data_IF_513690850366
#
_entry.id   IF_513690850366
#
_cell.length_a   1.000
_cell.length_b   1.000
_cell.length_c   1.000
_cell.angle_alpha   90.00
_cell.angle_beta   90.00
_cell.angle_gamma   90.00
#
_symmetry.space_group_name_H-M   'P 1'
#
loop_
_entity.id
_entity.type
_entity.pdbx_description
1 polymer ?
#
# COMPACT_ATOMS: atom_id res chain seq x y z
N UNK A 1 74.54 -2.08 -5.90
CA UNK A 1 73.80 -1.74 -5.90
C UNK A 1 72.74 -2.34 -6.11
N UNK A 2 72.65 -3.84 -6.15
CA UNK A 2 71.81 -5.29 -6.30
C UNK A 2 72.27 -6.53 -5.64
N UNK A 3 73.28 -6.41 -4.88
CA UNK A 3 73.23 -7.93 -4.10
C UNK A 3 72.55 -7.80 -3.21
N UNK A 4 72.04 -6.27 -2.18
CA UNK A 4 72.07 -6.18 -0.93
C UNK A 4 70.36 -6.22 -0.84
N UNK A 5 69.61 -6.53 -1.97
CA UNK A 5 67.88 -5.92 -1.97
C UNK A 5 67.30 -7.46 -1.91
N UNK A 6 67.60 -8.36 -2.06
CA UNK A 6 66.83 -9.51 -2.13
C UNK A 6 67.10 -10.09 -3.31
N UNK A 7 67.25 -10.24 -4.41
CA UNK A 7 67.71 -10.24 -5.63
C UNK A 7 68.63 -10.65 -5.89
N UNK A 8 69.14 -11.70 -7.10
CA UNK A 8 70.27 -11.86 -7.88
C UNK A 8 70.12 -12.17 -9.01
N UNK A 9 71.15 -11.62 -10.12
CA UNK A 9 71.43 -11.97 -11.57
C UNK A 9 71.98 -13.65 -11.80
N UNK A 10 70.64 -13.90 -12.82
CA UNK A 10 71.20 -15.48 -12.74
C UNK A 10 72.56 -15.33 -13.84
N UNK A 11 73.52 -16.96 -13.52
CA UNK A 11 74.50 -16.95 -14.26
C UNK A 11 74.50 -17.06 -15.66
N UNK A 12 73.56 -17.70 -16.00
CA UNK A 12 72.90 -18.15 -17.47
C UNK A 12 72.40 -17.02 -18.47
N UNK A 13 70.76 -16.62 -17.94
CA UNK A 13 70.17 -15.54 -18.31
C UNK A 13 70.11 -14.41 -18.28
N UNK A 14 71.16 -14.14 -17.00
CA UNK A 14 71.14 -12.34 -16.22
C UNK A 14 69.78 -11.86 -15.94
N UNK A 15 68.68 -12.71 -15.92
CA UNK A 15 67.00 -12.11 -15.15
C UNK A 15 67.66 -12.06 -13.76
N UNK A 16 67.51 -11.53 -13.24
CA UNK A 16 66.81 -10.72 -11.65
C UNK A 16 66.22 -11.71 -11.03
N UNK A 17 66.60 -12.45 -9.85
CA UNK A 17 65.75 -13.81 -9.47
C UNK A 17 65.56 -13.36 -7.82
N UNK A 18 63.95 -13.52 -7.21
CA UNK A 18 64.64 -13.17 -5.33
C UNK A 18 64.21 -14.23 -5.28
N UNK A 19 64.87 -14.25 -4.20
CA UNK A 19 64.67 -15.05 -2.47
C UNK A 19 63.65 -15.78 -2.13
N UNK A 20 62.82 -16.65 -2.70
CA UNK A 20 62.02 -17.19 -1.83
C UNK A 20 62.08 -17.55 -0.73
N UNK A 21 61.87 -17.31 0.55
CA UNK A 21 62.43 -16.87 1.89
C UNK A 21 63.05 -18.73 2.51
N UNK A 22 64.32 -18.84 2.84
CA UNK A 22 64.60 -19.77 4.23
C UNK A 22 65.41 -21.33 3.25
N UNK A 23 66.25 -20.81 2.24
CA UNK A 23 67.08 -21.48 1.70
C UNK A 23 68.03 -20.91 0.61
N UNK A 24 69.26 -21.14 0.58
CA UNK A 24 69.94 -20.47 0.07
C UNK A 24 70.46 -20.64 -1.72
N UNK A 25 69.41 -21.99 -1.94
CA UNK A 25 69.69 -22.62 -3.37
C UNK A 25 68.42 -21.75 -4.35
N UNK A 26 69.20 -21.19 -5.42
CA UNK A 26 68.15 -20.37 -6.21
C UNK A 26 68.14 -21.66 -7.62
N UNK A 27 66.63 -21.03 -8.12
CA UNK A 27 66.09 -21.68 -9.23
C UNK A 27 65.89 -20.41 -10.24
N UNK A 28 66.44 -20.05 -11.50
CA UNK A 28 66.00 -19.31 -12.26
C UNK A 28 64.83 -19.49 -13.20
N UNK A 29 63.74 -19.13 -13.66
CA UNK A 29 62.78 -19.17 -15.04
C UNK A 29 63.48 -20.06 -16.63
N UNK A 30 64.85 -19.99 -16.46
CA UNK A 30 65.92 -20.46 -17.51
C UNK A 30 66.47 -22.20 -16.97
N UNK A 31 65.57 -22.38 -15.64
CA UNK A 31 65.74 -23.90 -15.02
C UNK A 31 67.35 -23.61 -14.45
N UNK A 32 67.92 -22.89 -14.81
CA UNK A 32 69.82 -22.91 -14.05
C UNK A 32 69.20 -22.59 -12.64
N UNK A 33 70.18 -23.58 -11.63
CA UNK A 33 70.28 -23.37 -10.21
C UNK A 33 71.50 -22.30 -9.70
N UNK A 34 71.53 -21.98 -9.15
CA UNK A 34 72.59 -21.68 -8.41
C UNK A 34 72.60 -20.55 -6.70
N UNK A 35 73.47 -21.07 -6.10
CA UNK A 35 73.48 -20.17 -4.70
C UNK A 35 72.97 -18.86 -4.80
N UNK A 36 72.51 -18.67 -3.77
CA UNK A 36 71.91 -16.84 -3.86
C UNK A 36 72.96 -16.12 -2.67
N UNK A 37 74.06 -16.80 -2.42
CA UNK A 37 74.76 -15.89 -1.39
C UNK A 37 76.51 -15.89 -2.40
N UNK A 38 76.65 -17.08 -2.89
CA UNK A 38 77.82 -17.07 -3.82
C UNK A 38 77.86 -16.91 -5.22
N UNK A 39 76.47 -17.39 -5.99
CA UNK A 39 76.62 -17.23 -6.98
C UNK A 39 76.89 -18.54 -8.00
N UNK A 40 77.53 -19.10 -7.58
CA UNK A 40 78.03 -20.53 -8.08
C UNK A 40 76.79 -21.26 -8.74
N UNK A 41 77.56 -22.12 -9.08
CA UNK A 41 76.57 -22.88 -9.75
C UNK A 41 76.10 -24.13 -8.74
N UNK A 42 74.69 -24.49 -8.96
CA UNK A 42 73.96 -25.45 -7.72
C UNK A 42 74.63 -26.77 -7.87
N UNK A 43 75.26 -27.62 -6.96
CA UNK A 43 75.50 -28.84 -7.46
C UNK A 43 74.28 -30.08 -6.59
N UNK A 44 73.39 -30.72 -7.15
CA UNK A 44 72.40 -31.82 -6.13
C UNK A 44 73.06 -32.24 -5.34
N UNK A 45 73.98 -33.14 -5.20
CA UNK A 45 74.81 -33.71 -4.38
C UNK A 45 75.35 -33.02 -3.29
N UNK A 46 76.15 -31.93 -3.46
CA UNK A 46 77.07 -31.23 -2.31
C UNK A 46 76.66 -30.30 -2.15
N UNK A 47 75.47 -29.44 -2.96
CA UNK A 47 74.80 -28.32 -2.68
C UNK A 47 75.72 -27.31 -2.96
N UNK A 48 76.14 -26.03 -2.15
CA UNK A 48 76.76 -25.11 -2.93
C UNK A 48 78.08 -25.46 -3.23
N UNK A 49 78.87 -25.39 -3.90
CA UNK A 49 80.57 -25.72 -4.19
C UNK A 49 81.40 -24.77 -2.37
N UNK A 50 80.47 -23.28 -2.50
CA UNK A 50 81.15 -22.50 -1.71
C UNK A 50 80.55 -23.19 -0.36
N UNK A 51 80.01 -23.55 -0.03
CA UNK A 51 79.31 -24.30 1.43
C UNK A 51 79.13 -22.95 2.04
N UNK A 52 78.09 -22.31 1.23
CA UNK A 52 77.58 -21.06 1.86
C UNK A 52 76.47 -21.37 2.75
N UNK A 53 76.48 -21.31 3.68
CA UNK A 53 75.37 -21.46 5.34
C UNK A 53 74.43 -20.62 4.80
N UNK A 54 74.59 -19.59 4.86
CA UNK A 54 73.44 -18.39 4.54
C UNK A 54 72.76 -18.00 5.34
N UNK A 55 72.59 -18.98 6.43
CA UNK A 55 71.84 -18.25 8.29
C UNK A 55 72.28 -17.27 8.30
N UNK A 56 73.43 -16.28 8.85
CA UNK A 56 73.51 -15.14 8.81
C UNK A 56 72.75 -14.05 8.04
N UNK A 57 72.75 -14.50 6.70
CA UNK A 57 71.84 -13.21 5.85
C UNK A 57 70.96 -13.39 5.82
N UNK A 58 70.09 -14.42 6.24
CA UNK A 58 68.52 -15.14 6.39
C UNK A 58 68.08 -14.14 7.50
N UNK A 59 69.49 -14.59 8.86
CA UNK A 59 68.50 -14.24 10.08
C UNK A 59 68.65 -12.75 9.84
N UNK A 60 69.51 -11.64 9.22
CA UNK A 60 69.90 -10.67 9.77
C UNK A 60 68.23 -9.68 8.62
N UNK A 61 68.09 -10.22 7.52
CA UNK A 61 66.45 -9.72 6.80
C UNK A 61 65.52 -10.18 7.88
N UNK A 62 65.51 -11.56 8.31
CA UNK A 62 64.13 -11.52 9.30
C UNK A 62 64.17 -10.74 10.83
N UNK A 63 65.52 -10.10 10.82
CA UNK A 63 65.53 -9.22 12.05
C UNK A 63 65.12 -7.88 11.42
N UNK A 64 65.60 -7.68 10.22
CA UNK A 64 65.29 -6.44 9.96
C UNK A 64 63.98 -6.24 9.17
N UNK A 65 63.08 -7.15 9.02
CA UNK A 65 61.82 -7.79 8.64
C UNK A 65 60.84 -7.40 9.94
N UNK A 66 61.64 -8.27 10.69
CA UNK A 66 60.84 -8.34 12.45
C UNK A 66 60.91 -6.66 13.07
N UNK A 67 61.78 -5.63 12.84
CA UNK A 67 62.51 -4.75 13.39
C UNK A 67 60.82 -3.79 12.48
N UNK A 68 60.84 -3.52 10.92
CA UNK A 68 59.97 -2.80 10.99
C UNK A 68 58.51 -3.08 10.86
N UNK A 69 58.30 -4.62 11.05
CA UNK A 69 56.91 -4.76 11.41
C UNK A 69 56.33 -4.47 13.05
N UNK A 70 57.72 -4.64 14.43
CA UNK A 70 57.19 -4.10 15.17
C UNK A 70 56.95 -2.49 15.38
N UNK A 71 58.06 -1.53 14.15
CA UNK A 71 57.88 0.14 14.06
C UNK A 71 56.58 0.11 13.99
N UNK A 72 56.19 -0.80 12.94
CA UNK A 72 54.70 -0.36 12.43
C UNK A 72 53.49 -0.89 13.64
N UNK A 73 53.88 -1.85 14.54
CA UNK A 73 53.14 -2.08 15.20
C UNK A 73 52.92 -1.44 16.54
N UNK A 74 54.00 -0.59 16.42
CA UNK A 74 53.76 0.43 17.79
C UNK A 74 53.61 1.89 17.61
N UNK A 75 53.59 1.65 16.38
CA UNK A 75 52.86 3.03 16.00
C UNK A 75 51.63 2.73 15.98
N UNK A 76 50.88 2.19 15.54
CA UNK A 76 49.55 1.71 15.50
C UNK A 76 49.14 1.02 16.99
N UNK A 77 49.77 0.43 17.64
CA UNK A 77 49.72 0.52 19.10
C UNK A 77 49.85 2.36 19.90
N UNK A 78 50.39 2.77 19.37
CA UNK A 78 50.58 4.59 19.79
C UNK A 78 49.26 5.24 19.60
N UNK A 79 49.06 5.20 18.52
CA UNK A 79 47.71 5.33 17.62
C UNK A 79 46.45 4.88 18.29
N UNK A 80 46.21 3.69 18.83
CA UNK A 80 45.19 3.25 19.19
C UNK A 80 44.81 3.63 20.76
N UNK A 81 46.35 3.51 21.36
CA UNK A 81 46.19 3.90 22.78
C UNK A 81 45.77 5.74 22.68
N UNK A 82 46.60 6.05 21.92
CA UNK A 82 46.27 7.72 21.47
C UNK A 82 44.15 8.12 21.61
N UNK A 83 44.08 7.27 20.78
CA UNK A 83 42.49 7.19 20.42
C UNK A 83 41.80 6.60 21.46
N UNK A 84 42.03 5.98 22.58
CA UNK A 84 41.60 5.33 23.57
C UNK A 84 41.58 6.40 25.22
N UNK A 85 42.84 6.88 24.89
CA UNK A 85 43.12 7.97 25.97
C UNK A 85 41.73 9.25 25.65
N UNK A 86 41.77 9.93 24.34
CA UNK A 86 40.78 11.02 23.96
C UNK A 86 39.50 10.19 24.65
N UNK A 87 39.00 9.04 24.30
CA UNK A 87 37.85 8.68 24.21
C UNK A 87 37.11 7.95 25.66
N UNK A 88 38.56 8.02 26.45
CA UNK A 88 38.27 8.02 27.74
C UNK A 88 37.98 9.49 28.79
N UNK A 89 38.37 10.50 28.00
CA UNK A 89 38.51 12.26 28.48
C UNK A 89 36.72 12.46 28.27
N UNK A 90 36.63 11.92 26.75
CA UNK A 90 35.50 12.51 26.28
C UNK A 90 34.33 11.58 26.98
N UNK A 91 34.53 10.02 27.49
CA UNK A 91 33.33 9.59 28.17
C UNK A 91 33.53 10.27 29.66
N UNK A 92 34.79 10.62 30.30
CA UNK A 92 34.39 11.45 31.79
C UNK A 92 33.76 13.01 31.71
N UNK A 93 33.99 13.65 30.39
CA UNK A 93 33.38 14.35 30.37
C UNK A 93 31.88 14.50 30.46
N UNK A 94 31.56 13.72 29.68
CA UNK A 94 30.37 13.39 29.48
C UNK A 94 29.37 12.81 30.47
N UNK A 95 29.73 12.43 31.43
CA UNK A 95 29.45 11.49 32.75
C UNK A 95 29.45 12.82 33.58
N UNK A 96 30.38 14.32 33.54
CA UNK A 96 30.32 15.23 34.34
C UNK A 96 29.20 15.95 33.80
N UNK A 97 28.70 15.95 32.52
CA UNK A 97 27.57 17.03 32.40
C UNK A 97 26.53 15.78 32.64
N UNK A 98 26.20 14.93 32.61
CA UNK A 98 25.05 14.07 32.38
C UNK A 98 24.27 14.02 34.29
N UNK A 99 25.70 14.34 35.18
CA UNK A 99 25.76 14.25 36.59
C UNK A 99 25.60 15.76 37.43
N UNK A 100 25.72 16.52 36.43
CA UNK A 100 25.77 18.07 36.84
C UNK A 100 24.29 18.49 36.93
N UNK A 101 23.66 19.16 38.28
CA UNK A 101 22.93 19.37 38.53
C UNK A 101 21.81 20.25 37.73
N UNK A 102 22.95 21.19 36.80
CA UNK A 102 22.01 22.18 36.56
C UNK A 102 21.89 21.70 34.86
N UNK A 103 22.30 20.84 34.52
CA UNK A 103 22.11 19.88 33.16
C UNK A 103 20.50 18.65 33.29
N UNK A 104 20.82 18.37 34.64
CA UNK A 104 19.62 17.62 35.21
C UNK A 104 18.28 18.74 35.70
N UNK A 105 18.22 19.93 35.75
CA UNK A 105 17.18 20.97 35.63
C UNK A 105 17.14 21.28 34.13
N UNK A 106 17.83 21.58 33.57
CA UNK A 106 18.00 21.71 32.05
C UNK A 106 17.12 20.34 31.40
N UNK A 107 17.66 19.28 31.42
CA UNK A 107 17.05 18.15 30.39
C UNK A 107 15.63 17.64 31.48
N UNK A 108 14.83 18.30 32.49
CA UNK A 108 13.96 18.27 33.36
C UNK A 108 12.56 18.84 32.27
N UNK A 109 13.35 20.20 32.09
CA UNK A 109 12.25 21.66 31.46
C UNK A 109 12.57 21.05 29.95
N UNK A 110 12.87 20.38 29.48
CA UNK A 110 12.80 20.11 28.00
C UNK A 110 12.03 19.08 28.21
N UNK A 111 11.95 17.84 28.77
CA UNK A 111 11.12 16.76 28.87
C UNK A 111 9.88 17.46 29.07
N UNK A 112 9.69 18.51 30.08
CA UNK A 112 8.01 19.30 30.22
C UNK A 112 7.71 19.80 29.41
N UNK A 113 8.53 20.43 28.73
CA UNK A 113 7.84 21.14 27.23
C UNK A 113 7.53 20.33 26.31
N UNK A 114 8.31 19.21 25.80
CA UNK A 114 7.90 18.17 25.04
C UNK A 114 6.81 18.07 25.08
N UNK A 115 6.74 17.26 26.67
CA UNK A 115 5.22 16.72 26.59
C UNK A 115 4.08 18.06 26.53
N UNK A 116 4.66 18.63 27.02
CA UNK A 116 3.10 20.12 26.71
C UNK A 116 2.80 20.15 25.09
N UNK A 117 3.66 20.31 24.77
CA UNK A 117 3.69 20.04 22.98
C UNK A 117 3.28 18.95 22.25
N UNK A 118 3.63 17.63 22.80
CA UNK A 118 3.15 16.26 22.31
C UNK A 118 1.03 16.46 22.67
N UNK A 119 1.17 16.85 23.65
CA UNK A 119 -0.74 16.96 24.59
C UNK A 119 -0.85 17.86 23.36
N UNK A 120 -0.63 19.14 23.50
CA UNK A 120 -0.81 19.99 22.41
C UNK A 120 -1.28 19.82 20.77
N UNK A 121 -0.50 19.11 20.38
CA UNK A 121 -0.53 18.42 19.20
C UNK A 121 -1.81 17.06 19.32
N UNK A 122 -1.38 16.43 19.99
CA UNK A 122 -3.16 15.28 20.22
C UNK A 122 -4.24 15.94 20.11
N UNK A 123 -4.38 17.18 21.13
CA UNK A 123 -5.06 17.55 21.36
C UNK A 123 -6.02 18.48 20.08
N UNK A 124 -5.15 19.05 19.12
CA UNK A 124 -5.75 19.64 18.33
C UNK A 124 -6.03 18.70 16.55
N UNK A 125 -4.97 17.64 16.74
CA UNK A 125 -5.10 16.58 16.06
C UNK A 125 -6.23 15.58 16.50
N UNK A 126 -6.61 15.93 17.36
CA UNK A 126 -8.06 14.98 17.94
C UNK A 126 -9.72 16.16 17.69
N UNK A 127 -9.48 17.40 17.86
CA UNK A 127 -10.39 18.17 17.59
C UNK A 127 -10.76 18.34 16.08
N UNK A 128 -9.37 18.16 15.22
CA UNK A 128 -9.57 17.91 13.68
C UNK A 128 -10.37 16.82 13.11
N UNK A 129 -10.15 15.48 13.73
CA UNK A 129 -10.65 14.22 13.23
C UNK A 129 -12.19 14.33 13.95
N UNK A 130 -12.32 14.93 15.08
CA UNK A 130 -13.96 15.31 14.99
C UNK A 130 -14.90 15.77 14.36
N UNK A 131 -14.42 17.03 14.06
CA UNK A 131 -15.07 17.72 12.68
C UNK A 131 -15.19 17.24 11.68
N UNK A 132 -13.99 16.16 11.54
CA UNK A 132 -13.68 15.41 10.20
C UNK A 132 -15.02 14.65 10.12
N UNK A 133 -14.68 13.84 11.06
CA UNK A 133 -15.67 12.55 11.42
C UNK A 133 -17.17 13.47 11.23
N UNK A 134 -17.46 14.60 12.10
CA UNK A 134 -19.15 14.70 12.05
C UNK A 134 -19.46 15.52 10.76
N UNK A 135 -18.37 16.23 9.79
CA UNK A 135 -18.76 16.49 8.47
C UNK A 135 -19.20 15.31 7.41
N UNK A 136 -18.37 13.89 7.84
CA UNK A 136 -18.32 13.32 7.11
C UNK A 136 -19.84 12.31 7.19
N UNK A 137 -19.99 12.27 8.85
CA UNK A 137 -21.36 11.56 8.86
C UNK A 137 -22.18 12.35 8.60
N UNK A 138 -22.64 13.54 8.64
CA UNK A 138 -23.48 14.80 8.57
C UNK A 138 -24.04 14.52 6.74
N UNK A 139 -22.67 14.02 5.84
CA UNK A 139 -22.85 14.33 4.59
C UNK A 139 -23.52 12.86 3.74
N UNK A 140 -22.99 11.85 5.02
CA UNK A 140 -23.57 10.60 4.40
C UNK A 140 -24.71 10.25 5.09
N UNK A 141 -25.13 10.95 5.86
CA UNK A 141 -26.86 10.43 6.65
C UNK A 141 -27.84 11.92 5.71
N UNK A 142 -27.14 12.72 4.81
CA UNK A 142 -27.88 13.73 4.27
C UNK A 142 -28.40 12.65 2.70
N UNK A 143 -27.42 12.08 2.54
CA UNK A 143 -27.37 11.44 1.14
C UNK A 143 -27.81 10.08 0.88
N UNK A 144 -28.03 9.16 2.68
CA UNK A 144 -29.07 8.35 3.02
C UNK A 144 -30.33 8.81 2.63
N UNK A 145 -30.59 9.75 3.37
CA UNK A 145 -32.13 10.32 3.41
C UNK A 145 -32.67 10.38 1.91
N UNK A 146 -31.85 10.95 0.90
CA UNK A 146 -32.07 11.74 -0.37
C UNK A 146 -31.87 10.20 -0.94
N UNK A 147 -31.47 9.48 -0.86
CA UNK A 147 -31.21 7.65 -1.40
C UNK A 147 -32.53 7.05 -1.53
N UNK A 148 -32.73 6.93 0.47
CA UNK A 148 -33.89 6.44 1.03
C UNK A 148 -35.65 7.04 0.42
N UNK A 149 -35.78 8.29 -0.22
CA UNK A 149 -36.72 9.52 -0.39
C UNK A 149 -37.06 9.20 -1.56
N UNK A 150 -35.96 8.22 -2.57
CA UNK A 150 -35.85 8.52 -3.90
C UNK A 150 -36.38 6.90 -4.00
N UNK A 151 -35.94 6.16 -3.59
CA UNK A 151 -36.41 5.11 -3.80
C UNK A 151 -37.86 4.56 -3.06
N UNK A 152 -38.84 5.15 -2.25
CA UNK A 152 -40.01 5.30 -1.76
C UNK A 152 -40.63 5.97 -2.75
N UNK A 153 -39.85 6.70 -3.59
CA UNK A 153 -40.93 7.14 -4.86
C UNK A 153 -40.90 6.42 -5.49
N UNK A 154 -39.81 5.74 -6.38
CA UNK A 154 -39.75 4.78 -7.19
C UNK A 154 -40.29 3.66 -7.38
N UNK A 155 -40.54 3.09 -5.75
CA UNK A 155 -41.35 2.09 -5.52
C UNK A 155 -43.17 2.49 -5.45
N UNK A 156 -43.08 3.02 -4.91
CA UNK A 156 -44.68 3.76 -5.32
C UNK A 156 -44.94 4.11 -6.58
N UNK A 157 -44.30 4.24 -7.96
CA UNK A 157 -44.53 4.61 -9.09
C UNK A 157 -44.67 3.17 -9.58
N UNK A 158 -43.69 1.88 -9.17
CA UNK A 158 -43.47 0.47 -10.28
C UNK A 158 -44.76 0.41 -9.06
N UNK A 159 -45.17 -0.33 -8.11
CA UNK A 159 -46.82 -0.33 -7.65
C UNK A 159 -48.00 0.15 -8.24
N UNK A 160 -47.66 1.68 -8.38
CA UNK A 160 -48.80 2.10 -9.59
C UNK A 160 -48.90 1.64 -10.37
N UNK A 161 -47.83 1.05 -11.59
CA UNK A 161 -47.76 0.85 -12.78
C UNK A 161 -48.15 -0.82 -12.52
N UNK A 162 -48.01 -1.55 -11.70
CA UNK A 162 -48.39 -2.61 -11.65
C UNK A 162 -49.96 -3.16 -11.47
N UNK A 163 -50.51 -2.06 -10.48
CA UNK A 163 -52.04 -2.21 -10.34
C UNK A 163 -52.33 -1.49 -11.35
N UNK A 164 -52.22 -0.88 -12.49
CA UNK A 164 -52.69 -0.69 -13.87
C UNK A 164 -52.62 -1.65 -14.83
N UNK A 165 -51.50 -2.51 -15.04
CA UNK A 165 -51.26 -3.58 -15.41
C UNK A 165 -52.19 -4.99 -15.17
N UNK A 166 -52.24 -5.09 -13.92
CA UNK A 166 -53.22 -5.64 -13.23
C UNK A 166 -54.39 -5.79 -13.83
N UNK A 167 -55.41 -4.33 -13.88
CA UNK A 167 -56.88 -3.60 -13.94
C UNK A 167 -56.76 -3.89 -15.41
N UNK A 168 -55.77 -3.55 -16.30
CA UNK A 168 -55.65 -3.88 -17.88
C UNK A 168 -56.11 -4.94 -18.53
N UNK A 169 -55.40 -5.79 -17.57
CA UNK A 169 -55.55 -7.75 -17.93
C UNK A 169 -56.56 -8.12 -17.80
N UNK A 170 -56.89 -8.12 -16.14
CA UNK A 170 -58.51 -8.30 -15.77
C UNK A 170 -59.52 -7.56 -16.54
N UNK A 171 -59.72 -6.48 -17.50
CA UNK A 171 -60.67 -6.15 -18.40
C UNK A 171 -60.57 -6.91 -19.68
N UNK A 172 -59.08 -7.09 -19.77
CA UNK A 172 -59.09 -7.82 -21.58
C UNK A 172 -59.67 -9.12 -21.23
N UNK A 173 -59.65 -9.94 -19.85
CA UNK A 173 -59.66 -11.60 -19.95
C UNK A 173 -61.20 -11.41 -19.53
N UNK A 174 -61.93 -10.14 -18.92
CA UNK A 174 -63.82 -10.22 -18.73
C UNK A 174 -63.95 -10.08 -20.01
N UNK A 175 -63.62 -9.12 -20.97
CA UNK A 175 -63.83 -8.36 -22.49
C UNK A 175 -63.89 -10.31 -23.32
N UNK A 176 -62.84 -10.93 -23.14
CA UNK A 176 -62.30 -12.68 -24.04
C UNK A 176 -63.56 -13.13 -23.33
N UNK A 177 -64.14 -13.16 -22.07
CA UNK A 177 -64.59 -14.31 -21.27
C UNK A 177 -66.11 -14.03 -22.34
N UNK A 178 -66.59 -12.58 -22.20
CA UNK A 178 -68.15 -12.38 -22.28
C UNK A 178 -67.98 -12.64 -23.92
N UNK A 179 -67.33 -12.48 -24.83
CA UNK A 179 -66.81 -13.02 -26.19
C UNK A 179 -67.37 -14.07 -26.40
N UNK A 180 -66.25 -15.29 -25.32
CA UNK A 180 -66.35 -16.48 -25.34
C UNK A 180 -67.80 -17.27 -25.12
N UNK A 181 -68.50 -16.32 -24.10
CA UNK A 181 -69.82 -16.91 -23.31
C UNK A 181 -70.90 -16.65 -24.62
N UNK A 182 -70.80 -15.59 -25.76
CA UNK A 182 -71.35 -15.04 -26.73
C UNK A 182 -71.47 -15.56 -27.90
N UNK A 183 -70.30 -16.43 -27.92
CA UNK A 183 -69.70 -17.51 -29.01
C UNK A 183 -70.69 -18.90 -28.48
N UNK A 184 -70.59 -19.47 -27.25
CA UNK A 184 -71.49 -20.77 -26.87
C UNK A 184 -72.84 -20.38 -26.59
N UNK A 185 -73.70 -19.56 -26.13
CA UNK A 185 -74.96 -19.40 -26.29
C UNK A 185 -75.42 -19.09 -28.06
N UNK A 186 -74.73 -18.25 -28.99
CA UNK A 186 -75.50 -18.58 -30.28
C UNK A 186 -75.09 -19.67 -30.91
N UNK A 187 -73.80 -20.81 -30.30
CA UNK A 187 -73.64 -22.22 -30.92
C UNK A 187 -74.85 -22.86 -29.86
N UNK A 188 -75.24 -23.16 -29.02
CA UNK A 188 -76.42 -23.80 -28.19
C UNK A 188 -77.53 -23.65 -29.05
N UNK A 189 -78.37 -22.11 -29.31
CA UNK A 189 -79.20 -21.76 -30.40
C UNK A 189 -78.94 -22.37 -31.66
N UNK A 190 -78.11 -22.16 -32.22
CA UNK A 190 -77.39 -22.88 -33.95
C UNK A 190 -78.07 -24.34 -33.43
N UNK A 191 -76.99 -25.06 -32.64
CA UNK A 191 -77.49 -26.40 -32.49
C UNK A 191 -78.86 -26.82 -32.26
N UNK A 192 -79.42 -26.07 -31.16
CA UNK A 192 -81.45 -26.45 -31.05
C UNK A 192 -81.92 -25.90 -32.05
N UNK A 193 -81.53 -25.25 -33.23
CA UNK A 193 -82.06 -24.87 -34.23
C UNK A 193 -82.07 -26.13 -35.24
N UNK A 194 -80.86 -26.37 -35.80
CA UNK A 194 -80.56 -27.61 -36.64
C UNK A 194 -81.05 -29.08 -35.61
N UNK A 195 -80.82 -29.24 -34.31
CA UNK A 195 -81.63 -30.61 -33.98
C UNK A 195 -83.10 -30.98 -34.32
N UNK A 196 -83.94 -29.62 -34.09
CA UNK A 196 -85.32 -29.87 -34.50
C UNK A 196 -85.73 -30.85 -33.12
N UNK A 197 -85.89 -30.21 -32.13
CA UNK A 197 -86.79 -30.56 -30.98
C UNK A 197 -88.57 -31.21 -31.42
N UNK A 198 -88.48 -32.52 -32.68
CA UNK A 198 -89.72 -32.94 -32.90
C UNK A 198 -89.94 -33.67 -32.31
N UNK A 199 -90.95 -32.94 -31.32
CA UNK A 199 -91.64 -33.55 -30.52
C UNK A 199 -92.95 -32.46 -29.51
N UNK A 200 -93.34 -32.24 -30.71
CA UNK A 200 -94.89 -31.40 -30.11
C UNK A 200 -96.39 -32.30 -30.77
N UNK A 201 -96.48 -33.15 -29.84
CA UNK A 201 -97.58 -33.87 -30.97
C UNK A 201 -99.10 -32.63 -30.54
N UNK A 202 -99.13 -32.93 -32.01
CA UNK A 202 -100.66 -31.70 -32.41
C UNK A 202 -100.07 -30.36 -32.46
N UNK A 203 -99.90 -30.16 -33.74
CA UNK A 203 -99.86 -28.17 -34.28
C UNK A 203 -99.95 -28.44 -35.43
N UNK A 204 -101.01 -27.81 -36.14
CA UNK A 204 -100.97 -27.74 -37.51
C UNK A 204 -99.93 -26.58 -38.23
N UNK A 205 -98.62 -26.13 -37.36
CA UNK A 205 -97.55 -25.64 -38.41
C UNK A 205 -96.98 -25.91 -39.07
N UNK A 206 -96.40 -25.03 -39.68
CA UNK A 206 -94.92 -25.60 -41.25
C UNK A 206 -94.19 -26.57 -40.85
N UNK A 207 -93.79 -27.28 -40.91
CA UNK A 207 -92.18 -28.38 -40.35
C UNK A 207 -91.00 -27.19 -40.48
N UNK A 208 -90.36 -26.80 -40.10
CA UNK A 208 -89.40 -25.83 -40.26
C UNK A 208 -88.23 -26.74 -41.06
N UNK A 209 -87.57 -26.17 -42.12
CA UNK A 209 -86.69 -27.04 -43.11
C UNK A 209 -85.21 -26.15 -42.83
N UNK A 210 -84.67 -27.25 -42.16
CA UNK A 210 -82.90 -26.41 -41.81
C UNK A 210 -82.22 -27.01 -43.41
N UNK A 211 -81.50 -25.50 -43.67
CA UNK A 211 -80.84 -25.34 -44.77
C UNK A 211 -79.04 -26.04 -44.67
N UNK A 212 -78.15 -26.19 -46.27
CA UNK A 212 -76.90 -26.34 -45.86
C UNK A 212 -76.89 -25.49 -45.26
N UNK A 213 -76.37 -24.19 -45.68
CA UNK A 213 -76.24 -22.73 -45.52
C UNK A 213 -75.96 -22.81 -43.69
N UNK A 214 -77.62 -23.38 -42.73
CA UNK A 214 -77.41 -23.05 -41.78
C UNK A 214 -76.54 -24.30 -41.12
N UNK A 215 -76.40 -25.86 -41.77
CA UNK A 215 -75.21 -26.17 -41.32
C UNK A 215 -74.18 -25.74 -41.58
N UNK A 216 -73.35 -25.17 -42.18
CA UNK A 216 -72.27 -24.20 -42.47
C UNK A 216 -71.83 -23.72 -41.70
N UNK A 217 -72.86 -22.39 -41.19
CA UNK A 217 -72.75 -21.57 -40.60
C UNK A 217 -72.91 -22.20 -39.20
N UNK A 218 -73.53 -23.29 -38.85
CA UNK A 218 -73.10 -24.12 -37.24
C UNK A 218 -71.64 -24.58 -37.61
N UNK A 219 -71.05 -25.02 -38.27
CA UNK A 219 -69.42 -25.83 -38.84
C UNK A 219 -68.82 -24.68 -38.20
N UNK A 220 -68.73 -22.99 -39.04
CA UNK A 220 -67.92 -21.99 -38.54
C UNK A 220 -68.12 -21.73 -37.45
N UNK A 221 -69.29 -21.78 -36.66
CA UNK A 221 -69.50 -21.37 -35.15
C UNK A 221 -68.43 -22.24 -34.40
N UNK A 222 -68.32 -23.69 -34.78
CA UNK A 222 -67.46 -25.01 -34.02
C UNK A 222 -65.86 -24.85 -34.04
N UNK A 223 -65.74 -23.99 -35.14
CA UNK A 223 -64.15 -23.39 -36.16
C UNK A 223 -63.83 -22.54 -34.79
N UNK A 224 -64.56 -21.71 -34.68
CA UNK A 224 -64.34 -20.11 -33.95
C UNK A 224 -64.31 -20.95 -32.28
N UNK A 225 -65.06 -21.53 -31.42
CA UNK A 225 -65.13 -22.36 -30.23
C UNK A 225 -63.92 -22.33 -30.64
N UNK A 226 -63.59 -23.60 -31.02
CA UNK A 226 -62.04 -24.41 -30.79
C UNK A 226 -61.20 -23.63 -31.14
N UNK A 227 -61.13 -22.37 -31.70
CA UNK A 227 -59.93 -21.57 -31.80
C UNK A 227 -59.84 -20.90 -30.53
N UNK A 228 -60.46 -20.40 -30.34
CA UNK A 228 -60.94 -19.06 -29.13
C UNK A 228 -60.05 -19.12 -28.17
N UNK A 229 -59.58 -20.62 -27.42
CA UNK A 229 -58.69 -20.34 -26.36
C UNK A 229 -57.17 -20.22 -26.18
N UNK A 230 -56.99 -20.02 -27.77
CA UNK A 230 -54.97 -20.11 -28.62
C UNK A 230 -55.58 -18.61 -28.76
N UNK A 231 -56.35 -18.36 -29.48
CA UNK A 231 -56.52 -16.68 -29.71
C UNK A 231 -57.11 -15.69 -28.53
N UNK A 232 -57.08 -16.35 -27.40
CA UNK A 232 -57.28 -15.30 -26.31
C UNK A 232 -55.68 -15.48 -25.57
N UNK A 233 -54.73 -16.91 -25.45
CA UNK A 233 -54.05 -16.99 -24.75
C UNK A 233 -52.76 -15.95 -25.58
N UNK A 234 -52.95 -15.97 -26.96
CA UNK A 234 -52.05 -15.12 -27.68
C UNK A 234 -52.70 -13.45 -27.44
N UNK A 235 -53.28 -12.86 -27.25
CA UNK A 235 -53.89 -11.56 -27.40
C UNK A 235 -53.51 -11.52 -25.25
N UNK A 236 -53.30 -12.25 -24.80
CA UNK A 236 -52.93 -12.01 -23.52
C UNK A 236 -51.74 -12.07 -23.11
N UNK A 237 -50.71 -13.23 -24.01
CA UNK A 237 -49.49 -13.31 -24.45
C UNK A 237 -48.60 -11.50 -24.60
N UNK A 238 -49.32 -10.95 -26.00
CA UNK A 238 -48.97 -10.16 -26.56
C UNK A 238 -49.31 -8.65 -25.81
N UNK A 239 -49.91 -8.37 -24.66
CA UNK A 239 -50.49 -7.63 -23.87
C UNK A 239 -49.18 -7.67 -22.48
N UNK A 240 -48.67 -8.65 -22.04
CA UNK A 240 -48.14 -8.99 -21.29
C UNK A 240 -46.51 -8.83 -21.14
N UNK A 241 -45.98 -9.12 -22.72
CA UNK A 241 -44.99 -8.76 -23.08
C UNK A 241 -45.05 -7.07 -23.10
N UNK A 242 -45.60 -6.39 -23.63
CA UNK A 242 -45.75 -5.14 -23.72
C UNK A 242 -45.73 -4.43 -22.55
N UNK A 243 -46.14 -5.20 -21.31
CA UNK A 243 -46.44 -4.58 -20.02
C UNK A 243 -44.71 -4.53 -19.26
N UNK A 244 -44.50 -6.32 -19.52
CA UNK A 244 -43.01 -6.15 -19.19
C UNK A 244 -42.11 -5.83 -19.58
N UNK A 245 -41.95 -4.71 -21.13
CA UNK A 245 -40.80 -4.24 -21.67
C UNK A 245 -41.29 -2.79 -21.01
N UNK A 246 -42.38 -2.63 -20.46
CA UNK A 246 -42.56 -1.18 -20.02
C UNK A 246 -42.29 -0.94 -18.44
N UNK A 247 -42.24 -2.10 -17.68
CA UNK A 247 -41.55 -2.18 -16.64
C UNK A 247 -40.41 -2.29 -16.68
N UNK A 248 -39.55 -2.65 -17.39
CA UNK A 248 -37.97 -2.81 -17.39
C UNK A 248 -37.58 -1.54 -17.61
N UNK A 249 -38.52 -0.38 -18.80
CA UNK A 249 -37.94 0.37 -19.05
C UNK A 249 -37.90 1.57 -17.93
N UNK A 250 -38.93 1.21 -17.16
CA UNK A 250 -39.19 1.94 -15.64
C UNK A 250 -38.03 1.96 -14.56
N UNK A 251 -37.81 0.78 -14.42
CA UNK A 251 -36.74 0.16 -13.82
C UNK A 251 -35.21 0.65 -14.03
N UNK A 252 -35.18 0.83 -15.16
CA UNK A 252 -33.87 1.03 -15.75
C UNK A 252 -33.59 2.36 -15.76
N UNK A 253 -34.72 3.20 -15.99
CA UNK A 253 -34.07 4.58 -15.63
C UNK A 253 -34.21 5.15 -14.12
N UNK A 254 -35.10 4.28 -13.28
CA UNK A 254 -34.58 4.20 -11.41
C UNK A 254 -33.53 3.73 -11.28
N UNK A 255 -33.04 2.92 -11.96
CA UNK A 255 -31.68 2.86 -11.12
C UNK A 255 -30.68 3.91 -11.64
N UNK A 256 -30.84 4.00 -13.34
CA UNK A 256 -29.84 5.13 -13.42
C UNK A 256 -30.01 6.59 -12.93
N UNK A 257 -31.01 6.65 -12.25
CA UNK A 257 -31.62 7.95 -10.84
C UNK A 257 -30.75 7.55 -9.78
N UNK A 258 -31.07 6.11 -8.99
CA UNK A 258 -30.12 5.85 -7.84
C UNK A 258 -28.31 6.27 -8.41
N UNK A 259 -28.19 5.08 -9.17
CA UNK A 259 -26.48 5.61 -9.95
C UNK A 259 -26.12 7.02 -9.85
N UNK A 260 -26.69 7.59 -10.68
CA UNK A 260 -26.57 9.32 -10.93
C UNK A 260 -26.49 10.08 -9.06
N UNK A 261 -26.91 9.56 -7.81
CA UNK A 261 -27.31 9.84 -6.71
C UNK A 261 -26.04 9.20 -5.93
N UNK A 262 -25.46 7.77 -6.06
CA UNK A 262 -24.07 7.30 -5.80
C UNK A 262 -23.34 8.18 -6.05
N UNK A 263 -23.04 8.43 -7.20
CA UNK A 263 -22.12 9.06 -8.30
C UNK A 263 -21.67 10.60 -7.24
N UNK A 264 -23.18 11.08 -6.87
CA UNK A 264 -22.62 12.29 -6.41
C UNK A 264 -22.21 12.74 -5.40
N UNK A 265 -23.08 11.28 -4.26
CA UNK A 265 -22.05 10.81 -3.16
C UNK A 265 -20.73 10.62 -2.93
N UNK A 266 -20.62 9.71 -3.90
CA UNK A 266 -18.83 9.69 -3.99
C UNK A 266 -17.86 10.68 -4.49
N UNK A 267 -18.11 11.77 -5.19
CA UNK A 267 -18.00 12.76 -5.80
C UNK A 267 -17.90 13.70 -4.07
N UNK A 268 -18.85 13.89 -3.59
CA UNK A 268 -18.85 14.94 -2.58
C UNK A 268 -18.07 14.46 -1.21
N UNK A 269 -17.47 13.01 -0.79
CA UNK A 269 -17.02 12.59 -0.10
C UNK A 269 -15.32 12.31 -0.52
N UNK A 270 -15.14 12.39 -1.74
CA UNK A 270 -13.93 12.82 -2.06
C UNK A 270 -13.20 13.91 -2.03
N UNK A 271 -14.19 14.77 -2.79
CA UNK A 271 -13.98 16.06 -2.21
C UNK A 271 -13.76 16.95 -0.75
N UNK A 272 -14.69 16.73 0.56
CA UNK A 272 -14.10 16.43 1.79
C UNK A 272 -12.62 15.47 1.98
N UNK A 273 -12.72 14.39 1.53
CA UNK A 273 -11.60 13.40 1.47
C UNK A 273 -10.42 14.25 1.57
N UNK A 274 -10.36 15.25 0.45
CA UNK A 274 -9.21 16.15 -0.74
C UNK A 274 -8.83 17.44 0.65
N UNK A 275 -10.15 17.78 0.98
CA UNK A 275 -10.14 19.06 1.81
C UNK A 275 -9.40 18.48 3.56
N UNK A 276 -9.76 17.63 3.80
CA UNK A 276 -9.45 17.09 4.69
C UNK A 276 -7.94 16.58 5.50
N UNK A 277 -7.61 16.27 3.72
CA UNK A 277 -5.79 15.35 3.73
C UNK A 277 -5.36 16.85 3.81
N UNK A 278 -5.86 17.74 3.05
CA UNK A 278 -5.26 19.63 2.91
C UNK A 278 -4.91 20.13 4.56
N UNK A 279 -6.01 19.77 5.18
CA UNK A 279 -5.91 20.24 7.05
C UNK A 279 -5.16 19.80 7.76
N UNK A 280 -5.05 18.15 7.21
CA UNK A 280 -3.99 17.03 8.06
C UNK A 280 -2.52 17.87 7.63
N UNK A 281 -2.14 18.00 6.27
CA UNK A 281 -0.93 18.54 5.67
C UNK A 281 -0.57 19.73 6.54
N UNK A 282 -1.52 20.80 6.29
CA UNK A 282 -1.17 22.17 6.82
C UNK A 282 -0.89 21.89 8.55
N UNK A 283 -1.53 21.30 9.10
CA UNK A 283 -1.11 20.95 10.33
C UNK A 283 -0.02 20.27 10.45
N UNK A 284 0.13 19.41 10.07
CA UNK A 284 1.51 18.74 10.15
C UNK A 284 3.11 19.56 9.43
N UNK A 285 2.49 20.85 8.86
CA UNK A 285 3.21 21.57 8.59
C UNK A 285 4.10 22.31 9.16
N UNK A 286 3.14 22.67 10.58
CA UNK A 286 2.99 23.98 11.52
C UNK A 286 3.67 23.29 12.41
N UNK A 287 3.36 22.03 12.95
CA UNK A 287 3.92 21.73 14.20
C UNK A 287 5.48 20.70 13.72
N UNK A 288 5.57 20.32 12.37
CA UNK A 288 7.03 20.07 12.05
C UNK A 288 7.93 21.77 12.14
N UNK A 289 7.20 22.47 11.83
CA UNK A 289 8.48 23.85 11.80
C UNK A 289 8.63 24.28 13.02
N UNK A 290 6.99 24.34 14.48
CA UNK A 290 7.66 24.61 15.62
C UNK A 290 8.54 23.36 16.45
N UNK A 291 8.42 22.24 16.29
CA UNK A 291 9.71 21.20 16.75
C UNK A 291 10.84 21.72 16.12
N UNK A 292 11.15 21.93 14.82
CA UNK A 292 12.34 21.87 14.37
C UNK A 292 12.98 23.72 15.09
N UNK A 293 12.15 24.10 15.19
CA UNK A 293 12.70 25.87 15.80
C UNK A 293 12.83 25.34 17.55
N UNK A 294 12.04 24.32 18.24
CA UNK A 294 12.20 24.22 19.66
C UNK A 294 13.78 23.07 19.97
N UNK A 295 13.64 22.23 18.69
CA UNK A 295 15.21 21.94 18.67
C UNK A 295 16.24 22.58 18.66
N UNK A 296 15.95 23.81 17.94
CA UNK A 296 17.08 24.59 17.85
C UNK A 296 17.21 25.32 18.98
N UNK A 297 16.27 25.94 19.95
CA UNK A 297 16.34 26.37 20.94
C UNK A 297 17.09 25.70 22.03
N UNK A 298 16.49 23.99 21.97
CA UNK A 298 17.00 23.38 23.41
C UNK A 298 18.68 23.43 22.79
N UNK A 299 19.07 23.30 21.68
CA UNK A 299 20.43 23.05 21.35
C UNK A 299 20.91 24.04 21.97
N UNK A 300 20.90 25.20 21.47
CA UNK A 300 21.37 26.39 21.96
C UNK A 300 21.59 26.53 23.30
N UNK A 301 20.56 26.03 24.22
CA UNK A 301 20.24 26.07 25.63
C UNK A 301 21.36 25.33 26.38
N UNK A 302 21.65 24.20 25.99
CA UNK A 302 22.81 23.30 25.67
C UNK A 302 24.31 23.74 25.74
N UNK A 303 24.51 24.07 24.80
CA UNK A 303 25.51 24.79 24.15
C UNK A 303 25.79 25.77 25.18
N UNK A 304 24.93 26.85 25.86
CA UNK A 304 25.18 27.85 26.86
C UNK A 304 25.77 27.73 28.26
N UNK A 305 24.52 26.25 28.22
CA UNK A 305 25.26 25.87 29.86
C UNK A 305 26.55 25.18 29.42
N UNK A 306 26.97 24.52 28.57
CA UNK A 306 28.22 23.99 28.30
C UNK A 306 28.60 24.78 28.46
N UNK A 307 29.37 25.81 27.98
CA UNK A 307 30.06 26.92 27.85
C UNK A 307 29.87 27.91 29.45
N UNK A 308 28.73 27.90 29.92
CA UNK A 308 28.73 28.83 31.41
C UNK A 308 29.52 27.35 32.63
N UNK A 309 29.39 26.57 32.30
CA UNK A 309 29.69 25.68 32.76
C UNK A 309 31.37 25.09 32.84
N UNK A 310 32.16 25.02 31.77
CA UNK A 310 33.40 25.48 31.58
C UNK A 310 33.98 26.66 31.80
N UNK A 311 33.61 27.85 31.72
CA UNK A 311 34.02 29.17 32.28
C UNK A 311 33.82 29.32 33.89
N UNK A 312 32.84 28.30 34.50
CA UNK A 312 33.08 28.12 36.54
C UNK A 312 34.01 27.36 36.59
N UNK A 313 34.17 25.85 36.11
CA UNK A 313 34.40 25.01 36.54
C UNK A 313 36.21 24.82 36.14
N UNK A 314 36.61 25.75 35.12
CA UNK A 314 37.67 25.45 34.20
C UNK A 314 37.46 23.73 33.52
N UNK A 315 36.95 22.83 33.85
CA UNK A 315 36.83 21.53 33.08
C UNK A 315 35.94 21.51 31.93
N UNK A 316 36.55 20.51 30.90
CA UNK A 316 35.94 20.44 29.63
C UNK A 316 34.15 19.62 29.73
N UNK A 317 33.71 19.96 28.87
CA UNK A 317 32.24 19.25 28.82
C UNK A 317 31.64 18.91 27.60
N UNK A 318 31.06 18.07 27.54
CA UNK A 318 30.80 17.36 26.35
C UNK A 318 29.07 17.89 26.19
N UNK A 319 28.47 18.48 25.01
CA UNK A 319 27.44 18.16 24.56
C UNK A 319 26.46 17.23 24.43
N UNK A 320 25.82 16.71 25.93
CA UNK A 320 25.43 15.42 25.42
C UNK A 320 23.65 15.94 24.64
N UNK A 321 23.09 15.18 23.87
CA UNK A 321 22.17 15.37 23.01
C UNK A 321 20.96 14.82 23.99
N UNK A 322 19.65 15.47 23.66
CA UNK A 322 18.43 15.16 24.81
C UNK A 322 17.86 13.73 23.97
N UNK A 323 16.71 13.01 24.75
CA UNK A 323 16.85 12.18 24.32
C UNK A 323 15.42 12.19 23.15
N UNK A 324 15.69 11.19 21.78
CA UNK A 324 14.94 11.11 20.39
C UNK A 324 13.53 11.62 20.68
N UNK A 325 13.08 12.21 19.91
CA UNK A 325 11.58 12.21 19.77
C UNK A 325 10.83 10.50 19.70
N UNK A 326 10.41 10.44 20.31
CA UNK A 326 9.62 8.85 20.07
C UNK A 326 8.30 9.11 19.02
N UNK A 327 7.85 8.23 18.22
CA UNK A 327 6.59 8.10 17.87
C UNK A 327 6.64 8.59 15.88
N UNK A 328 5.53 9.08 15.38
CA UNK A 328 4.98 9.54 14.57
C UNK A 328 5.79 10.82 14.34
N UNK A 329 6.49 11.54 15.07
CA UNK A 329 7.25 12.97 14.85
C UNK A 329 8.69 12.94 14.76
N UNK A 330 9.00 11.00 14.82
CA UNK A 330 10.46 11.03 14.52
C UNK A 330 10.96 11.17 13.06
N UNK A 331 11.42 12.83 13.22
CA UNK A 331 11.81 13.53 12.22
C UNK A 331 13.36 12.98 11.83
N UNK A 332 13.73 12.14 10.13
CA UNK A 332 15.38 12.25 9.90
C UNK A 332 16.38 12.86 10.35
N UNK A 333 15.77 14.24 11.20
CA UNK A 333 16.63 14.99 11.87
C UNK A 333 16.98 14.89 12.99
N UNK A 334 16.51 13.65 13.78
CA UNK A 334 17.19 13.16 15.31
C UNK A 334 18.52 12.66 14.97
N UNK A 335 18.71 12.27 13.79
CA UNK A 335 19.79 11.67 13.36
C UNK A 335 20.91 12.81 12.58
N UNK A 336 20.72 13.58 12.40
CA UNK A 336 21.48 14.91 11.68
C UNK A 336 21.14 16.02 13.08
N UNK A 337 21.12 15.65 14.04
CA UNK A 337 21.06 17.06 15.45
C UNK A 337 22.22 16.05 16.51
N UNK A 338 21.76 14.71 16.15
CA UNK A 338 22.93 13.79 17.16
C UNK A 338 24.71 14.08 16.15
N UNK A 339 24.26 13.84 14.80
CA UNK A 339 25.58 14.11 14.15
C UNK A 339 26.19 15.64 14.20
N UNK A 340 24.98 16.43 14.32
CA UNK A 340 25.61 17.97 14.44
C UNK A 340 26.11 18.40 16.00
N UNK A 341 25.67 17.23 16.67
CA UNK A 341 26.32 17.65 18.23
C UNK A 341 27.58 17.20 18.29
N UNK A 342 27.80 15.83 17.28
CA UNK A 342 29.25 15.58 16.96
C UNK A 342 30.24 15.94 16.62
N UNK A 343 29.62 16.52 15.36
CA UNK A 343 30.68 17.31 14.73
C UNK A 343 30.98 19.00 15.33
N UNK A 344 30.53 19.44 16.33
CA UNK A 344 30.68 20.66 17.00
C UNK A 344 31.60 20.02 18.04
N UNK A 345 32.20 19.10 18.35
CA UNK A 345 33.19 18.69 19.60
C UNK A 345 34.45 17.93 18.66
N UNK A 346 34.73 18.34 17.52
CA UNK A 346 35.72 17.81 16.34
C UNK A 346 36.60 19.58 15.74
#
# INVERSE_FOLDING_TARGET
MGEKSGWRRCYKCRALVELAQGCTHMTCRCKAQFCYICGAIWNLTVGCPNFCDGTEELERRQIEEQARTAELDAEKAARDAAAAAEAAQTAEAERRMREHPAFLALQADVLAQRQRFQDFVNEKRWHMEMRHGEKKAATVARHTDQTEKMEERHAKTASHLDERQIEAEMELRMTLQQSENSVKIRLKHMEAYCEGLGHGLDSELPKRVVTERDLQELGQQYNLRDGMARLHQSKINVLRDRQAKRMEELLERQANELEKLADRKEQELEALASDFAQEEDELAQVFSERKRMMLRVWSLRLEVLRNELEDKDGLAYVAVGFPPWNGEYSIRDDAAHLVAIAASCS
#
